data_IF_294232393116
#
_entry.id   IF_294232393116
#
_cell.length_a   1.000
_cell.length_b   1.000
_cell.length_c   1.000
_cell.angle_alpha   90.00
_cell.angle_beta   90.00
_cell.angle_gamma   90.00
#
_symmetry.space_group_name_H-M   'P 1'
#
loop_
_entity.id
_entity.type
_entity.pdbx_description
1 polymer ?
#
# COMPACT_ATOMS: atom_id res chain seq x y z
N UNK A 1 -5.60 18.55 -3.29
CA UNK A 1 -6.94 18.19 -3.01
C UNK A 1 -7.12 16.79 -3.76
N UNK A 2 -7.16 17.44 -5.47
CA UNK A 2 -6.96 15.97 -6.72
C UNK A 2 -5.77 14.66 -6.45
N UNK A 3 -4.34 15.24 -6.04
CA UNK A 3 -3.66 14.37 -6.35
C UNK A 3 -3.81 13.36 -5.00
N UNK A 4 -4.34 14.13 -3.79
CA UNK A 4 -4.45 12.72 -2.73
C UNK A 4 -5.71 11.48 -3.14
N UNK A 5 -6.70 12.26 -3.13
CA UNK A 5 -8.15 11.29 -4.01
C UNK A 5 -7.25 10.57 -4.98
N UNK A 6 -6.83 10.75 -6.06
CA UNK A 6 -5.95 10.29 -7.13
C UNK A 6 -5.33 8.80 -6.50
N UNK A 7 -4.35 9.42 -5.49
CA UNK A 7 -3.50 8.47 -5.14
C UNK A 7 -4.26 7.36 -4.15
N UNK A 8 -5.54 7.52 -3.56
CA UNK A 8 -6.20 6.38 -2.58
C UNK A 8 -7.22 5.70 -3.77
N UNK A 9 -7.81 6.51 -5.02
CA UNK A 9 -8.27 5.94 -5.75
C UNK A 9 -7.58 4.80 -6.79
N UNK A 10 -6.77 4.56 -6.93
CA UNK A 10 -5.66 4.21 -7.78
C UNK A 10 -4.79 3.67 -6.58
N UNK A 11 -4.85 3.44 -5.55
CA UNK A 11 -4.55 2.53 -4.96
C UNK A 11 -3.94 1.26 -4.58
N UNK A 12 -5.12 0.29 -5.57
CA UNK A 12 -4.36 -0.64 -5.39
C UNK A 12 -3.47 -1.08 -7.21
N UNK A 13 -3.74 -0.19 -7.69
CA UNK A 13 -2.83 -0.30 -8.94
C UNK A 13 -1.71 0.19 -8.83
N UNK A 14 -1.09 1.39 -8.26
CA UNK A 14 0.46 1.24 -7.54
C UNK A 14 0.95 0.85 -6.51
N UNK A 15 0.08 0.11 -5.43
CA UNK A 15 0.14 -0.53 -4.42
C UNK A 15 0.68 -2.13 -4.44
N UNK A 16 0.26 -2.88 -5.31
CA UNK A 16 0.28 -4.15 -5.95
C UNK A 16 1.64 -3.89 -6.18
N UNK A 17 2.03 -3.29 -7.10
CA UNK A 17 3.38 -3.00 -8.10
C UNK A 17 4.59 -2.74 -7.04
N UNK A 18 4.51 -1.94 -6.16
CA UNK A 18 5.17 -1.48 -4.95
C UNK A 18 5.20 -2.65 -4.59
N UNK A 19 4.75 -3.50 -3.71
CA UNK A 19 4.86 -4.25 -2.59
C UNK A 19 5.65 -5.62 -3.69
N UNK A 20 5.47 -5.74 -4.93
CA UNK A 20 6.44 -6.74 -5.60
C UNK A 20 8.03 -5.75 -5.49
N UNK A 21 7.75 -5.00 -5.45
CA UNK A 21 9.19 -3.90 -5.82
C UNK A 21 9.65 -4.20 -4.21
N UNK A 22 9.07 -3.76 -3.21
CA UNK A 22 9.70 -4.28 -1.85
C UNK A 22 9.79 -5.32 -1.10
N UNK A 23 8.95 -6.46 -1.79
CA UNK A 23 9.11 -8.02 -1.52
C UNK A 23 10.42 -8.40 -2.12
N UNK A 24 11.10 -7.80 -3.31
CA UNK A 24 12.48 -8.46 -4.12
C UNK A 24 13.59 -7.71 -3.45
N UNK A 25 13.26 -6.66 -2.56
CA UNK A 25 14.15 -5.46 -1.91
C UNK A 25 14.22 -6.31 -0.15
N UNK A 26 13.34 -6.54 -0.25
CA UNK A 26 13.15 -7.39 1.30
C UNK A 26 14.01 -8.78 1.09
N UNK A 27 13.60 -9.72 -0.23
CA UNK A 27 14.67 -10.75 -0.43
C UNK A 27 15.85 -10.33 -0.60
N UNK A 28 16.41 -9.65 -1.11
CA UNK A 28 17.90 -8.88 -1.29
C UNK A 28 18.59 -8.90 -0.27
N UNK A 29 17.91 -8.04 1.02
CA UNK A 29 18.29 -7.78 2.24
C UNK A 29 18.14 -9.43 3.27
N UNK A 30 17.29 -10.28 3.09
CA UNK A 30 17.67 -11.86 3.07
C UNK A 30 18.29 -12.51 3.19
N UNK A 31 19.09 -12.37 2.11
CA UNK A 31 20.16 -13.36 1.55
C UNK A 31 21.01 -12.59 2.61
N UNK A 32 21.18 -11.06 2.88
CA UNK A 32 22.05 -10.57 3.39
C UNK A 32 22.09 -10.38 5.26
N UNK A 33 21.06 -11.48 5.74
CA UNK A 33 20.62 -11.56 6.82
C UNK A 33 20.84 -9.82 7.64
N UNK A 34 20.30 -8.95 6.76
CA UNK A 34 20.37 -7.77 7.30
C UNK A 34 18.81 -7.39 7.93
N UNK A 35 19.12 -6.58 9.72
CA UNK A 35 17.68 -6.45 9.69
C UNK A 35 16.35 -5.87 8.99
N UNK A 36 17.15 -4.73 8.32
CA UNK A 36 16.47 -4.59 7.26
C UNK A 36 15.37 -5.37 6.72
N UNK A 37 15.54 -6.65 6.44
CA UNK A 37 14.91 -7.21 5.85
C UNK A 37 13.20 -7.64 6.26
N UNK A 38 12.90 -7.10 7.66
CA UNK A 38 12.33 -7.33 8.77
C UNK A 38 10.93 -5.88 8.18
N UNK A 39 11.99 -4.66 8.29
CA UNK A 39 11.19 -3.58 7.86
C UNK A 39 10.76 -3.73 6.52
N UNK A 40 11.47 -4.24 5.35
CA UNK A 40 10.79 -4.47 3.79
C UNK A 40 9.71 -5.66 4.04
N UNK A 41 9.56 -6.49 4.60
CA UNK A 41 8.63 -7.63 5.18
C UNK A 41 7.71 -6.97 5.42
N UNK A 42 7.09 -6.21 6.65
CA UNK A 42 6.43 -5.31 7.08
C UNK A 42 5.57 -4.46 6.79
N UNK A 43 6.29 -3.82 5.46
CA UNK A 43 5.67 -3.16 4.29
C UNK A 43 4.84 -3.96 3.69
N UNK A 44 5.69 -4.53 3.05
CA UNK A 44 5.06 -5.42 1.75
C UNK A 44 3.66 -6.41 2.59
N UNK A 45 3.43 -6.99 3.85
CA UNK A 45 2.73 -7.34 4.54
C UNK A 45 1.80 -6.20 4.66
N UNK A 46 1.95 -4.87 5.09
CA UNK A 46 1.33 -3.78 5.12
C UNK A 46 0.23 -3.27 4.41
N UNK A 47 1.39 -3.05 2.96
CA UNK A 47 0.68 -2.99 1.48
C UNK A 47 -0.55 -4.36 0.95
N UNK A 48 -0.20 -5.38 1.28
CA UNK A 48 -1.08 -6.51 1.12
C UNK A 48 -1.83 -5.97 1.96
N UNK A 49 -2.18 -6.13 3.15
CA UNK A 49 -3.41 -6.21 4.17
C UNK A 49 -4.48 -4.74 3.76
N UNK A 50 -3.85 -3.31 3.49
CA UNK A 50 -4.02 -2.50 3.36
C UNK A 50 -5.05 -2.27 1.60
N UNK A 51 -4.36 -3.22 0.86
CA UNK A 51 -4.67 -3.36 -0.56
C UNK A 51 -6.22 -4.56 -0.11
N UNK A 52 -6.25 -5.26 0.33
CA UNK A 52 -7.72 -6.26 0.30
C UNK A 52 -8.19 -5.23 1.54
N UNK A 53 -7.79 -4.78 2.63
CA UNK A 53 -9.29 -3.74 3.21
C UNK A 53 -9.30 -2.84 2.04
N UNK A 54 -8.73 -2.15 0.97
CA UNK A 54 -9.43 -1.22 0.11
C UNK A 54 -10.49 -2.06 -0.60
N UNK A 55 -10.13 -3.07 -1.25
CA UNK A 55 -11.53 -4.01 -1.89
C UNK A 55 -12.31 -4.15 -1.39
N UNK A 56 -12.11 -5.04 -0.26
CA UNK A 56 -13.40 -5.32 0.88
C UNK A 56 -14.45 -4.33 1.23
N UNK A 57 -13.70 -3.07 1.29
CA UNK A 57 -14.28 -1.65 1.76
C UNK A 57 -15.07 -1.04 0.65
N UNK A 58 -14.70 -1.59 -0.75
CA UNK A 58 -15.01 -1.10 -2.07
C UNK A 58 -14.46 0.48 -2.16
N UNK A 59 -13.00 0.74 -1.80
CA UNK A 59 -12.38 1.85 -1.66
C UNK A 59 -12.59 2.66 -3.23
N UNK A 60 -13.15 1.90 -4.06
CA UNK A 60 -13.41 2.58 -5.63
C UNK A 60 -14.39 3.65 -5.51
N UNK A 61 -15.50 3.29 -4.59
CA UNK A 61 -16.53 4.34 -4.34
C UNK A 61 -16.72 4.87 -3.65
N UNK A 62 -16.33 4.99 -2.09
CA UNK A 62 -15.78 5.06 -1.26
C UNK A 62 -14.86 6.17 -0.51
N UNK A 63 -14.27 6.06 -1.81
CA UNK A 63 -12.61 7.22 -1.35
C UNK A 63 -13.39 8.42 -1.89
N UNK A 64 -13.97 8.65 -2.52
CA UNK A 64 -14.74 10.19 -2.16
C UNK A 64 -15.29 10.66 -0.87
N UNK A 65 -15.70 9.75 0.06
CA UNK A 65 -16.52 9.90 0.70
C UNK A 65 -14.96 10.36 2.31
N UNK A 66 -14.27 9.14 2.25
CA UNK A 66 -13.21 8.94 2.77
C UNK A 66 -12.09 10.40 2.89
N UNK A 67 -11.73 11.18 1.83
CA UNK A 67 -11.32 11.89 1.20
C UNK A 67 -12.15 13.35 1.68
N UNK A 68 -13.28 13.38 1.90
CA UNK A 68 -13.84 14.81 2.40
C UNK A 68 -13.99 14.44 4.05
N UNK A 69 -14.08 13.02 4.97
CA UNK A 69 -13.97 12.85 5.60
C UNK A 69 -12.69 13.76 6.38
N UNK A 70 -11.33 13.15 5.98
CA UNK A 70 -10.08 13.80 6.39
C UNK A 70 -9.73 15.65 6.29
N UNK A 71 -10.22 15.67 5.53
CA UNK A 71 -9.98 17.32 5.29
C UNK A 71 -10.72 18.33 6.09
N UNK A 72 -12.04 17.95 6.36
CA UNK A 72 -12.83 19.14 7.32
C UNK A 72 -11.93 18.78 8.92
#
# INVERSE_FOLDING_TARGET
MHTIFAAIRFFPYWGIPLAVVLGEIAWYFHRKRSIAQYYFWGLVGTLAVTTILWIVFRGDINSDEWTRQMLR
#
